data_IF_027727071486
#
_entry.id   IF_027727071486
#
_cell.length_a   1.000
_cell.length_b   1.000
_cell.length_c   1.000
_cell.angle_alpha   90.00
_cell.angle_beta   90.00
_cell.angle_gamma   90.00
#
_symmetry.space_group_name_H-M   'P 1'
#
loop_
_entity.id
_entity.type
_entity.pdbx_description
1 polymer ?
#
# COMPACT_ATOMS: atom_id res chain seq x y z
N UNK A 1 28.91 21.21 -1.08
CA UNK A 1 27.57 21.72 0.24
C UNK A 1 27.50 20.39 0.92
N UNK A 2 27.25 20.30 1.91
CA UNK A 2 26.79 19.28 2.43
C UNK A 2 25.18 19.57 2.73
N UNK A 3 24.53 18.86 1.95
CA UNK A 3 22.84 18.98 2.05
C UNK A 3 22.47 18.70 3.28
N UNK A 4 22.06 19.75 4.01
CA UNK A 4 21.47 19.38 5.90
C UNK A 4 20.41 18.56 5.12
N UNK A 5 20.16 17.26 4.97
CA UNK A 5 18.84 16.31 4.88
C UNK A 5 18.36 15.88 6.06
N UNK A 6 16.99 16.64 6.09
CA UNK A 6 16.66 16.46 7.47
C UNK A 6 15.89 15.44 7.69
N UNK A 7 16.13 14.87 8.94
CA UNK A 7 15.87 13.54 9.58
C UNK A 7 14.53 13.23 9.11
N UNK A 8 13.58 13.84 8.74
CA UNK A 8 12.28 13.20 7.88
C UNK A 8 12.85 12.47 6.33
N UNK A 9 13.53 13.53 5.69
CA UNK A 9 14.40 12.87 4.56
C UNK A 9 14.30 11.56 4.50
N UNK A 10 16.09 11.74 5.75
CA UNK A 10 16.20 10.62 6.08
C UNK A 10 15.76 8.97 6.56
N UNK A 11 14.95 9.07 6.94
CA UNK A 11 13.40 8.42 7.43
C UNK A 11 13.04 7.33 6.39
N UNK A 12 12.45 8.92 5.28
CA UNK A 12 11.83 8.54 3.85
C UNK A 12 12.33 7.61 2.73
N UNK A 13 14.11 7.84 2.86
CA UNK A 13 15.04 7.73 2.03
C UNK A 13 15.80 6.27 2.26
N UNK A 14 15.90 5.81 3.85
CA UNK A 14 15.75 4.69 4.44
C UNK A 14 15.50 3.58 3.55
N UNK A 15 16.28 2.36 3.01
CA UNK A 15 15.87 1.25 2.78
C UNK A 15 14.62 0.10 3.57
N UNK A 16 15.23 0.18 4.76
CA UNK A 16 15.04 -0.63 5.68
C UNK A 16 13.61 -0.03 6.78
N UNK A 17 13.41 1.37 6.73
CA UNK A 17 12.46 1.93 7.03
C UNK A 17 10.99 1.45 6.93
N UNK A 18 10.65 0.50 5.96
CA UNK A 18 9.14 0.08 5.53
C UNK A 18 9.25 -1.08 6.87
N UNK A 19 10.68 -2.06 6.85
CA UNK A 19 10.42 -3.05 8.05
C UNK A 19 10.59 -2.18 9.24
N UNK A 20 11.28 -1.18 9.70
CA UNK A 20 11.01 -0.29 10.78
C UNK A 20 9.52 0.17 11.30
N UNK A 21 9.05 -0.12 10.48
CA UNK A 21 7.51 0.78 10.42
C UNK A 21 6.43 -0.84 9.94
N UNK A 22 7.09 -1.58 9.75
CA UNK A 22 5.72 -3.02 9.46
C UNK A 22 6.12 -3.84 10.66
N UNK A 23 6.94 -4.13 11.75
CA UNK A 23 7.30 -4.62 12.41
C UNK A 23 6.72 -4.36 13.80
N UNK A 24 6.84 -3.51 14.44
CA UNK A 24 5.81 -2.60 15.55
C UNK A 24 4.64 -3.00 15.11
N UNK A 25 4.15 -2.29 13.87
CA UNK A 25 2.84 -2.84 13.22
C UNK A 25 1.93 -3.95 13.07
N UNK A 26 2.69 -5.22 13.17
CA UNK A 26 2.29 -6.34 13.07
C UNK A 26 2.54 -6.78 14.82
N UNK A 27 2.87 -6.51 15.92
CA UNK A 27 2.56 -6.86 17.36
C UNK A 27 1.14 -5.81 17.68
N UNK A 28 1.30 -4.80 17.05
CA UNK A 28 -0.43 -4.01 17.59
C UNK A 28 -1.45 -4.95 16.90
N UNK A 29 -0.94 -4.73 15.76
CA UNK A 29 -2.06 -5.78 14.90
C UNK A 29 -2.39 -7.06 16.15
N UNK A 30 -1.13 -8.02 15.88
CA UNK A 30 -1.93 -9.09 17.16
C UNK A 30 -2.83 -8.93 18.22
N UNK A 31 -2.40 -8.01 19.08
CA UNK A 31 -3.28 -7.42 20.05
C UNK A 31 -4.55 -7.24 19.73
N UNK A 32 -4.70 -6.11 18.44
CA UNK A 32 -5.94 -6.07 17.87
C UNK A 32 -6.78 -7.32 17.61
N UNK A 33 -6.24 -8.45 16.78
CA UNK A 33 -6.78 -9.58 16.49
C UNK A 33 -7.45 -10.26 17.74
N UNK A 34 -6.48 -10.69 18.47
CA UNK A 34 -7.22 -10.74 20.02
C UNK A 34 -8.27 -10.56 20.77
N UNK A 35 -7.81 -8.97 20.53
CA UNK A 35 -8.69 -8.17 21.78
C UNK A 35 -10.40 -7.89 20.95
N UNK A 36 -10.60 -7.73 19.37
CA UNK A 36 -11.49 -7.18 19.05
C UNK A 36 -11.65 -7.95 18.01
N UNK A 37 -10.88 -7.76 16.71
CA UNK A 37 -11.10 -8.59 15.23
C UNK A 37 -11.82 -10.18 15.56
N UNK A 38 -11.45 -11.17 15.99
CA UNK A 38 -11.83 -12.39 16.41
C UNK A 38 -13.37 -11.82 17.15
N UNK A 39 -13.63 -11.29 17.52
CA UNK A 39 -15.01 -11.40 18.66
C UNK A 39 -15.71 -10.66 17.83
N UNK A 40 -15.77 -9.87 16.51
CA UNK A 40 -16.46 -9.22 15.63
C UNK A 40 -17.35 -10.24 14.92
N UNK A 41 -19.02 -9.91 14.73
CA UNK A 41 -19.76 -10.77 13.75
C UNK A 41 -19.37 -10.60 12.40
N UNK A 42 -19.41 -11.70 11.47
CA UNK A 42 -18.60 -11.41 10.54
C UNK A 42 -19.58 -10.83 9.31
N UNK A 43 -20.92 -10.15 9.71
CA UNK A 43 -21.51 -8.84 9.03
C UNK A 43 -20.64 -7.43 9.18
N UNK A 44 -20.43 -7.29 10.48
CA UNK A 44 -19.13 -6.40 10.69
C UNK A 44 -17.55 -6.32 10.24
N UNK A 45 -17.20 -7.46 9.98
CA UNK A 45 -16.05 -7.97 9.29
C UNK A 45 -15.85 -8.12 7.71
N UNK A 46 -17.06 -8.01 7.54
CA UNK A 46 -17.62 -7.98 6.08
C UNK A 46 -17.59 -6.44 5.45
N UNK A 47 -18.22 -5.59 6.41
CA UNK A 47 -18.51 -4.11 6.53
C UNK A 47 -16.49 -3.21 6.02
N UNK A 48 -16.09 -3.72 7.43
CA UNK A 48 -14.52 -3.49 7.48
C UNK A 48 -13.71 -3.69 6.11
N UNK A 49 -14.02 -4.93 5.79
CA UNK A 49 -13.02 -5.63 4.29
C UNK A 49 -13.89 -4.34 3.36
N UNK A 50 -14.89 -4.17 2.95
CA UNK A 50 -15.37 -3.19 2.12
C UNK A 50 -14.95 -2.06 2.12
N UNK A 51 -15.10 -1.41 3.10
CA UNK A 51 -14.50 -0.15 3.70
C UNK A 51 -12.82 0.28 3.45
N UNK A 52 -12.38 -0.50 3.91
CA UNK A 52 -10.91 -0.93 3.78
C UNK A 52 -10.16 -1.06 2.59
N UNK A 53 -10.93 -2.11 1.77
CA UNK A 53 -10.69 -2.17 0.33
C UNK A 53 -11.06 -1.19 -0.85
N UNK A 54 -12.26 -0.10 -0.42
CA UNK A 54 -12.22 0.78 -1.28
C UNK A 54 -11.42 2.16 -1.19
N UNK A 55 -11.24 2.24 0.33
CA UNK A 55 -10.46 3.10 0.86
C UNK A 55 -8.99 2.64 0.04
N UNK A 56 -8.79 1.83 0.06
CA UNK A 56 -7.41 1.36 -0.52
C UNK A 56 -7.05 1.75 -1.79
N UNK A 57 -8.53 1.40 -2.81
CA UNK A 57 -8.78 1.64 -4.20
C UNK A 57 -8.54 3.26 -4.17
N UNK A 58 -9.57 3.76 -3.70
CA UNK A 58 -9.52 5.37 -3.82
C UNK A 58 -8.16 6.17 -3.37
N UNK A 59 -7.70 6.19 -2.56
CA UNK A 59 -5.83 6.20 -2.34
C UNK A 59 -4.82 5.81 -3.32
N UNK A 60 -4.75 4.55 -3.58
CA UNK A 60 -3.93 4.05 -4.84
C UNK A 60 -4.28 5.35 -5.74
N UNK A 61 -5.43 4.96 -6.61
CA UNK A 61 -6.44 5.44 -7.22
C UNK A 61 -5.95 7.17 -7.61
N UNK A 62 -6.40 7.83 -6.53
CA UNK A 62 -5.82 9.06 -6.19
C UNK A 62 -4.12 9.49 -6.43
N UNK A 63 -3.51 8.87 -5.49
CA UNK A 63 -2.06 9.25 -6.00
C UNK A 63 -1.63 8.32 -6.99
N UNK A 64 -1.57 7.55 -7.38
CA UNK A 64 -0.91 7.05 -8.20
C UNK A 64 -1.13 7.24 -9.87
N UNK A 65 -2.65 7.52 -9.88
CA UNK A 65 -2.94 7.55 -11.17
C UNK A 65 -3.33 9.16 -11.36
N UNK A 66 -3.57 9.92 -10.93
CA UNK A 66 -4.25 10.98 -10.82
C UNK A 66 -2.90 12.24 -10.50
N UNK A 67 -2.84 12.04 -9.33
CA UNK A 67 -1.44 13.15 -8.47
C UNK A 67 0.20 13.10 -9.44
N UNK A 68 0.37 11.81 -9.56
CA UNK A 68 2.04 11.57 -9.81
C UNK A 68 2.07 12.14 -11.41
N UNK A 69 1.03 11.80 -12.78
CA UNK A 69 0.94 12.60 -13.78
C UNK A 69 1.06 14.09 -13.40
N UNK A 70 -0.46 14.72 -13.06
CA UNK A 70 -0.63 16.02 -12.73
C UNK A 70 1.04 16.80 -12.34
N UNK A 71 1.52 16.23 -11.44
CA UNK A 71 2.86 17.11 -10.86
C UNK A 71 3.70 16.73 -11.87
N UNK A 72 3.83 16.03 -12.56
CA UNK A 72 4.88 15.53 -14.05
C UNK A 72 4.73 17.09 -15.15
N UNK A 73 3.22 17.59 -14.95
CA UNK A 73 3.03 18.17 -15.58
C UNK A 73 2.93 19.79 -15.40
N UNK A 74 3.48 19.88 -14.20
CA UNK A 74 3.70 21.51 -13.26
C UNK A 74 4.92 22.03 -14.38
N UNK A 75 4.10 23.81 -14.48
CA UNK A 75 5.28 24.56 -15.12
C UNK A 75 6.48 25.02 -14.36
N UNK A 76 7.38 25.03 -14.86
CA UNK A 76 8.52 25.51 -13.81
C UNK A 76 9.53 24.27 -12.92
N UNK A 77 9.04 23.37 -12.43
CA UNK A 77 9.24 22.16 -12.21
C UNK A 77 10.43 21.54 -13.35
N UNK A 78 11.83 21.24 -12.86
CA UNK A 78 12.90 20.62 -13.44
C UNK A 78 12.91 19.33 -13.20
N UNK A 79 13.22 18.40 -14.04
CA UNK A 79 13.41 16.88 -14.06
C UNK A 79 14.02 16.21 -12.70
N UNK A 80 14.47 17.36 -12.41
CA UNK A 80 15.38 16.04 -10.89
C UNK A 80 14.76 16.82 -9.93
N UNK A 81 14.30 17.78 -9.89
CA UNK A 81 13.11 18.37 -8.49
C UNK A 81 12.02 17.57 -8.86
N UNK A 82 11.22 17.02 -9.61
CA UNK A 82 10.12 16.06 -10.00
C UNK A 82 10.27 14.67 -9.71
N UNK A 83 11.26 14.22 -10.29
CA UNK A 83 12.20 12.94 -9.30
C UNK A 83 12.43 12.99 -7.99
N UNK A 84 13.11 14.04 -7.36
CA UNK A 84 13.60 13.65 -5.72
C UNK A 84 11.91 13.77 -5.28
N UNK A 85 11.31 14.75 -5.84
CA UNK A 85 10.10 15.03 -5.01
C UNK A 85 9.16 13.26 -4.82
N UNK A 86 8.92 13.10 -6.20
CA UNK A 86 8.70 11.86 -6.38
C UNK A 86 9.19 10.32 -5.49
N UNK A 87 10.42 10.34 -5.20
CA UNK A 87 11.34 9.53 -4.26
C UNK A 87 10.79 9.62 -3.02
N UNK A 88 10.05 10.89 -2.74
CA UNK A 88 10.01 10.92 -0.89
C UNK A 88 8.17 10.55 -0.89
N UNK A 89 7.78 11.12 -2.00
CA UNK A 89 6.10 10.69 -1.81
C UNK A 89 6.04 9.55 -2.09
N UNK A 90 6.40 8.67 -2.81
CA UNK A 90 6.38 7.20 -3.34
C UNK A 90 7.27 6.25 -1.83
N UNK A 91 7.92 6.91 -1.50
CA UNK A 91 8.50 6.08 -0.26
C UNK A 91 7.85 6.35 1.05
N UNK A 92 7.14 7.32 1.20
CA UNK A 92 6.22 7.50 2.27
C UNK A 92 4.67 6.80 1.92
N UNK A 93 4.37 7.16 1.17
CA UNK A 93 3.12 6.03 0.34
C UNK A 93 3.53 4.55 0.97
N UNK A 94 4.22 4.05 0.42
CA UNK A 94 5.18 2.40 0.52
C UNK A 94 4.67 2.49 2.82
N UNK A 95 5.26 3.79 2.44
CA UNK A 95 4.91 3.29 4.02
C UNK A 95 3.90 3.26 4.48
N UNK A 96 2.88 4.37 4.42
CA UNK A 96 1.82 4.52 4.77
C UNK A 96 1.11 2.96 4.88
N UNK A 97 1.24 2.49 2.85
CA UNK A 97 0.29 0.76 3.40
C UNK A 97 1.35 0.00 4.31
N UNK A 98 2.39 0.23 4.55
CA UNK A 98 3.25 -0.69 5.51
C UNK A 98 3.14 0.33 7.04
N UNK A 99 2.57 1.08 7.20
CA UNK A 99 2.59 1.70 8.87
C UNK A 99 1.44 2.13 9.41
N UNK A 100 1.62 1.85 10.57
CA UNK A 100 0.21 2.39 11.44
C UNK A 100 1.02 3.84 11.97
N UNK A 101 -0.26 4.85 12.01
CA UNK A 101 0.20 5.98 12.58
C UNK A 101 -0.48 6.13 14.01
N UNK A 102 0.62 6.39 14.91
CA UNK A 102 0.46 6.28 16.45
C UNK A 102 0.18 7.60 17.01
N UNK A 103 -1.02 8.45 16.68
CA UNK A 103 -1.44 9.61 17.43
C UNK A 103 -3.21 9.52 17.63
N UNK A 104 -3.92 8.66 18.76
CA UNK A 104 -5.26 9.09 19.33
C UNK A 104 -6.13 8.67 18.11
N UNK A 105 -6.42 8.19 16.97
CA UNK A 105 -7.28 7.94 16.15
C UNK A 105 -6.94 6.64 15.14
N UNK A 106 -6.80 5.22 15.27
CA UNK A 106 -5.94 4.66 14.75
C UNK A 106 -5.66 4.21 13.33
N UNK A 107 -4.44 4.60 12.11
CA UNK A 107 -4.53 4.37 11.31
C UNK A 107 -3.92 3.13 11.34
N UNK A 108 -3.96 1.63 10.87
CA UNK A 108 -3.01 0.34 10.97
C UNK A 108 -2.56 0.19 9.99
N UNK A 109 -1.83 -0.24 8.99
CA UNK A 109 -1.25 -0.54 7.82
C UNK A 109 -2.29 -1.27 7.49
N UNK A 110 -2.68 -0.53 5.95
CA UNK A 110 -4.09 -0.84 5.49
C UNK A 110 -3.96 -2.20 4.51
N UNK A 111 -2.70 -2.26 4.29
CA UNK A 111 -2.34 -4.07 3.90
C UNK A 111 -2.36 -5.35 4.98
N UNK A 112 -1.47 -4.82 5.95
CA UNK A 112 -1.90 -5.88 6.99
C UNK A 112 -3.05 -6.51 7.48
N UNK A 113 -3.53 -5.47 8.07
CA UNK A 113 -5.15 -5.37 8.41
C UNK A 113 -6.22 -5.82 7.66
N UNK A 114 -6.05 -5.69 6.43
CA UNK A 114 -7.18 -5.82 5.07
C UNK A 114 -6.77 -7.77 4.97
N UNK A 115 -5.21 -8.46 5.39
CA UNK A 115 -5.00 -9.71 5.28
C UNK A 115 -5.42 -9.99 6.62
N UNK A 116 -5.33 -9.53 7.76
CA UNK A 116 -5.67 -9.95 9.43
C UNK A 116 -7.39 -10.36 8.84
N UNK A 117 -8.23 -9.28 8.48
CA UNK A 117 -9.58 -9.22 8.85
C UNK A 117 -10.10 -10.19 7.82
N UNK A 118 -9.38 -10.26 6.67
CA UNK A 118 -9.96 -11.51 5.48
C UNK A 118 -9.53 -12.87 6.16
N UNK A 119 -8.56 -13.28 6.76
CA UNK A 119 -8.21 -14.80 7.32
C UNK A 119 -9.30 -14.35 8.50
N UNK A 120 -9.93 -13.51 9.47
CA UNK A 120 -10.73 -13.40 10.47
C UNK A 120 -11.79 -13.77 9.44
N UNK A 121 -12.48 -13.60 8.56
CA UNK A 121 -13.63 -13.74 7.99
C UNK A 121 -13.68 -14.85 6.64
N UNK A 122 -12.56 -15.34 6.43
CA UNK A 122 -12.42 -16.73 5.81
C UNK A 122 -12.77 -17.85 7.02
N UNK A 123 -11.85 -17.54 7.79
CA UNK A 123 -12.28 -18.79 8.80
C UNK A 123 -13.46 -18.82 9.81
N UNK A 124 -14.10 -17.97 9.66
CA UNK A 124 -15.40 -18.08 10.08
C UNK A 124 -16.80 -18.25 9.06
N UNK A 125 -16.69 -17.76 7.87
CA UNK A 125 -17.15 -18.59 6.73
C UNK A 125 -17.01 -20.03 6.88
N UNK A 126 -15.70 -20.29 6.08
CA UNK A 126 -15.43 -21.81 6.68
C UNK A 126 -15.87 -22.91 7.66
N UNK A 127 -15.83 -22.54 8.83
CA UNK A 127 -16.16 -22.89 10.16
C UNK A 127 -17.87 -22.79 9.94
N UNK A 128 -18.39 -22.12 9.28
CA UNK A 128 -19.89 -22.53 8.95
C UNK A 128 -20.33 -23.19 7.88
N UNK A 129 -19.49 -24.14 6.98
CA UNK A 129 -20.03 -24.59 6.11
C UNK A 129 -19.82 -24.14 4.31
N UNK A 130 -19.15 -22.77 4.79
CA UNK A 130 -19.35 -21.64 3.63
C UNK A 130 -18.50 -21.97 2.73
N UNK A 131 -18.80 -21.40 1.31
CA UNK A 131 -17.47 -21.58 0.51
C UNK A 131 -16.95 -19.63 -0.19
N UNK A 132 -15.50 -20.05 -0.25
CA UNK A 132 -15.38 -18.23 -0.34
C UNK A 132 -14.71 -18.79 -1.36
N UNK A 133 -15.18 -18.14 -2.73
CA UNK A 133 -14.70 -17.98 -4.50
C UNK A 133 -12.93 -17.38 -4.57
N UNK A 134 -12.17 -18.44 -5.34
CA UNK A 134 -10.84 -18.20 -5.41
C UNK A 134 -11.04 -17.06 -6.20
N UNK A 135 -11.63 -15.67 -7.08
CA UNK A 135 -11.29 -14.90 -7.55
C UNK A 135 -11.60 -13.71 -6.26
N UNK A 136 -12.35 -14.09 -5.27
CA UNK A 136 -12.32 -13.44 -3.96
C UNK A 136 -11.11 -12.96 -3.16
N UNK A 137 -10.93 -14.30 -2.97
CA UNK A 137 -9.15 -14.63 -2.49
C UNK A 137 -8.11 -14.02 -3.17
N UNK A 138 -8.22 -14.20 -4.81
CA UNK A 138 -7.10 -13.60 -5.37
C UNK A 138 -7.32 -11.94 -5.53
N UNK A 139 -8.50 -11.35 -5.77
CA UNK A 139 -8.62 -9.77 -5.55
C UNK A 139 -8.24 -9.34 -4.19
N UNK A 140 -8.28 -9.97 -3.26
CA UNK A 140 -7.74 -9.88 -1.57
C UNK A 140 -6.32 -9.96 -1.46
N UNK A 141 -5.85 -10.99 -2.22
CA UNK A 141 -4.07 -11.54 -1.42
C UNK A 141 -3.38 -10.16 -3.09
N UNK A 142 -3.53 -10.75 -3.87
CA UNK A 142 -2.42 -10.31 -4.86
C UNK A 142 -2.40 -8.47 -4.78
N UNK A 143 -3.39 -7.90 -4.67
CA UNK A 143 -2.98 -6.46 -3.89
C UNK A 143 -1.51 -6.05 -2.88
N UNK A 144 -2.18 -6.70 -1.81
CA UNK A 144 -1.24 -7.22 -0.97
C UNK A 144 0.20 -7.75 -1.02
N UNK A 145 0.39 -8.87 -2.09
CA UNK A 145 1.37 -9.20 -2.17
C UNK A 145 2.74 -8.49 -3.16
N UNK A 146 1.58 -7.51 -4.15
CA UNK A 146 1.91 -6.29 -5.19
C UNK A 146 2.56 -5.33 -4.14
N UNK A 147 2.47 -5.09 -2.94
CA UNK A 147 2.71 -3.86 -2.12
C UNK A 147 4.31 -4.32 -1.34
N UNK A 148 4.08 -5.97 -0.97
CA UNK A 148 5.17 -6.28 -0.54
C UNK A 148 6.51 -6.49 -1.64
N UNK A 149 6.13 -6.58 -2.96
CA UNK A 149 7.30 -6.67 -3.73
C UNK A 149 7.28 -5.40 -4.40
N UNK A 150 6.61 -4.27 -4.18
CA UNK A 150 7.24 -2.49 -4.42
C UNK A 150 7.92 -2.39 -3.39
N UNK A 151 7.91 -3.04 -2.05
CA UNK A 151 8.47 -2.35 -1.01
C UNK A 151 9.85 -2.83 -1.21
N UNK A 152 10.28 -4.20 -1.73
CA UNK A 152 11.26 -4.80 -1.33
C UNK A 152 12.28 -5.10 -2.76
N UNK A 153 11.47 -4.53 -4.00
CA UNK A 153 12.24 -4.76 -5.01
C UNK A 153 12.20 -3.40 -6.06
N UNK A 154 10.97 -2.99 -6.21
CA UNK A 154 10.10 -1.89 -7.77
C UNK A 154 11.58 -0.69 -6.66
N UNK A 155 10.48 -0.72 -5.71
CA UNK A 155 10.90 1.19 -5.37
C UNK A 155 12.45 1.60 -4.59
N UNK A 156 13.22 0.39 -3.92
CA UNK A 156 14.66 0.72 -4.23
C UNK A 156 15.38 0.79 -5.13
N UNK A 157 14.53 -0.48 -6.22
CA UNK A 157 15.62 0.36 -7.57
C UNK A 157 15.50 1.29 -8.53
N UNK A 158 13.83 1.92 -8.34
CA UNK A 158 13.41 3.09 -8.66
C UNK A 158 14.16 4.40 -8.28
N UNK A 159 14.15 4.18 -6.77
CA UNK A 159 15.03 5.29 -5.55
C UNK A 159 16.87 5.65 -6.12
N UNK A 160 17.23 4.22 -6.47
CA UNK A 160 18.52 4.06 -6.66
C UNK A 160 18.74 4.98 -8.12
N UNK A 161 17.88 4.26 -9.39
CA UNK A 161 17.90 4.96 -10.45
C UNK A 161 17.67 6.20 -10.31
N UNK A 162 16.96 7.05 -9.69
CA UNK A 162 16.36 8.43 -9.74
C UNK A 162 17.70 9.12 -8.81
N UNK A 163 18.42 8.42 -7.76
CA UNK A 163 19.51 9.16 -6.97
C UNK A 163 20.96 9.40 -7.95
N UNK A 164 20.72 8.45 -9.19
CA UNK A 164 21.99 8.32 -10.27
C UNK A 164 21.36 9.45 -11.77
N UNK A 165 20.12 9.57 -11.87
CA UNK A 165 19.52 10.55 -12.55
C UNK A 165 19.85 12.13 -11.87
N UNK A 166 19.58 12.19 -10.64
CA UNK A 166 19.59 13.52 -9.69
C UNK A 166 21.18 13.99 -9.80
N UNK A 167 22.38 13.01 -9.90
CA UNK A 167 23.60 12.90 -9.96
C UNK A 167 24.54 13.39 -11.26
N UNK A 168 23.71 13.40 -12.14
CA UNK A 168 23.74 13.96 -13.99
C UNK A 168 24.23 12.37 -14.36
N UNK A 169 23.90 11.53 -14.40
CA UNK A 169 24.32 10.30 -14.59
C UNK A 169 22.99 9.75 -15.59
N UNK A 170 23.88 9.52 -16.83
CA UNK A 170 22.61 9.32 -18.49
C UNK A 170 22.74 7.41 -17.27
N UNK A 171 21.32 6.95 -17.50
CA UNK A 171 20.96 6.22 -17.42
C UNK A 171 20.32 5.35 -18.61
N UNK A 172 20.70 3.97 -18.78
CA UNK A 172 19.97 3.43 -19.91
C UNK A 172 18.59 3.03 -19.44
N UNK A 173 17.88 3.12 -20.44
CA UNK A 173 16.24 2.98 -20.52
C UNK A 173 16.23 1.80 -19.82
N UNK A 174 15.33 1.45 -18.72
CA UNK A 174 14.73 0.24 -17.87
C UNK A 174 13.23 0.14 -17.88
N UNK A 175 12.54 -1.24 -17.88
CA UNK A 175 11.35 -1.21 -17.91
C UNK A 175 10.77 -1.49 -16.41
N UNK A 176 11.60 -1.30 -15.49
CA UNK A 176 11.24 -1.21 -13.67
C UNK A 176 10.01 -0.36 -13.91
N UNK A 177 10.41 1.33 -14.61
CA UNK A 177 9.05 2.10 -14.00
C UNK A 177 7.74 1.31 -14.87
N UNK A 178 7.95 1.12 -16.29
CA UNK A 178 6.77 0.40 -16.57
C UNK A 178 6.07 -0.70 -15.85
N UNK A 179 6.85 -1.60 -15.43
CA UNK A 179 6.40 -2.90 -14.71
C UNK A 179 5.66 -2.39 -12.72
N UNK A 180 6.01 -1.33 -12.46
CA UNK A 180 5.51 -0.46 -11.23
C UNK A 180 4.14 0.21 -11.65
N UNK A 181 4.03 0.63 -12.60
CA UNK A 181 2.88 0.99 -13.38
C UNK A 181 1.61 0.05 -13.22
N UNK A 182 2.34 -0.73 -14.00
CA UNK A 182 1.28 -2.34 -14.29
C UNK A 182 1.08 -3.31 -13.02
N UNK A 183 1.94 -3.22 -11.91
CA UNK A 183 1.07 -3.18 -10.77
C UNK A 183 0.42 -2.60 -9.92
N UNK A 184 0.81 -1.34 -10.31
CA UNK A 184 -0.32 -0.46 -9.72
C UNK A 184 -1.58 -0.63 -10.15
N UNK A 185 -1.98 -0.55 -11.29
CA UNK A 185 -3.14 -0.84 -12.08
C UNK A 185 -3.32 -2.27 -11.90
N UNK A 186 -2.95 -3.01 -11.84
CA UNK A 186 -3.48 -4.74 -10.96
C UNK A 186 -4.13 -4.99 -9.38
N UNK A 187 -3.38 -3.78 -8.83
CA UNK A 187 -3.71 -3.59 -7.53
C UNK A 187 -4.74 -2.35 -7.87
N UNK A 188 -5.15 -1.88 -8.09
CA UNK A 188 -6.45 -1.27 -8.40
C UNK A 188 -7.39 -2.21 -8.64
N UNK A 189 -7.58 -2.98 -9.77
CA UNK A 189 -8.31 -3.67 -10.44
C UNK A 189 -8.68 -5.07 -9.21
N UNK A 190 -7.86 -5.05 -8.34
CA UNK A 190 -7.98 -6.59 -7.31
C UNK A 190 -9.14 -5.58 -5.94
N UNK A 191 -8.51 -4.68 -5.35
CA UNK A 191 -9.11 -3.72 -4.71
C UNK A 191 -10.35 -3.37 -5.21
N UNK A 192 -10.70 -2.50 -6.32
CA UNK A 192 -12.07 -2.92 -6.83
C UNK A 192 -12.86 -4.04 -7.18
N UNK A 193 -12.47 -5.17 -7.50
CA UNK A 193 -13.25 -6.40 -7.80
C UNK A 193 -13.40 -7.09 -5.69
N UNK A 194 -12.67 -6.76 -4.94
CA UNK A 194 -12.94 -7.45 -3.52
C UNK A 194 -13.85 -6.19 -2.90
N UNK A 195 -13.54 -4.87 -3.02
CA UNK A 195 -14.55 -3.98 -2.76
C UNK A 195 -15.89 -3.86 -2.76
N UNK A 196 -16.16 -3.89 -4.48
CA UNK A 196 -17.46 -3.93 -4.91
C UNK A 196 -17.91 -5.68 -3.88
N UNK A 197 -17.20 -6.98 -3.98
CA UNK A 197 -17.75 -8.05 -3.62
C UNK A 197 -18.01 -7.76 -2.28
N UNK A 198 -17.39 -7.41 -1.42
CA UNK A 198 -17.76 -7.73 -0.14
C UNK A 198 -19.06 -6.84 0.33
N UNK A 199 -18.67 -6.11 -0.03
CA UNK A 199 -20.29 -4.75 -0.14
C UNK A 199 -21.32 -5.60 -0.72
N UNK A 200 -21.52 -6.45 -2.02
CA UNK A 200 -22.62 -7.48 -2.03
C UNK A 200 -22.98 -8.00 -1.14
N UNK A 201 -21.83 -8.34 -0.25
CA UNK A 201 -22.16 -9.77 0.80
C UNK A 201 -22.43 -9.04 1.62
N UNK A 202 -23.21 -7.26 1.83
CA UNK A 202 -23.73 -7.42 3.10
C UNK A 202 -25.07 -7.12 2.67
N UNK A 203 -25.71 -7.01 1.18
CA UNK A 203 -27.19 -6.65 0.75
C UNK A 203 -27.99 -8.09 0.67
N UNK A 204 -27.29 -9.34 1.32
CA UNK A 204 -27.96 -10.17 0.99
C UNK A 204 -27.35 -11.19 2.74
#
# INVERSE_FOLDING_TARGET
MSSNTSSVSKFLLDPWSPAKVAVPSIIVQAIIHRTVLEKLPIRTLTLWLSLTNTYWFATTLSHSFLDTPIKQYAPNVDKEQSTNIGRHIFSWLNKLEASYSFHGRGHVAVGVVSLDLFCVWRQKIIDRGGFVDKALVAATLVPSAIVILQSAYLLPTLNERADKLIKGQSLEPSSVHKQYIGFEAVKVVGLAVAGIRFGKLLTH
#
